data_IF_791108379389
#
_entry.id   IF_791108379389
#
_cell.length_a   1.000
_cell.length_b   1.000
_cell.length_c   1.000
_cell.angle_alpha   90.00
_cell.angle_beta   90.00
_cell.angle_gamma   90.00
#
_symmetry.space_group_name_H-M   'P 1'
#
loop_
_entity.id
_entity.type
_entity.pdbx_description
1 polymer ?
#
# COMPACT_ATOMS: atom_id res chain seq x y z
N UNK A 1 28.51 11.20 17.54
CA UNK A 1 26.99 11.13 17.27
C UNK A 1 26.49 11.72 15.76
N UNK A 2 26.69 13.33 15.19
CA UNK A 2 26.29 13.83 13.97
C UNK A 2 27.46 12.97 13.38
N UNK A 3 28.39 13.01 13.38
CA UNK A 3 29.26 12.23 12.32
C UNK A 3 29.16 10.92 12.21
N UNK A 4 28.52 9.77 12.86
CA UNK A 4 28.13 9.02 12.75
C UNK A 4 26.80 8.82 12.07
N UNK A 5 25.82 10.24 12.08
CA UNK A 5 24.88 9.90 11.61
C UNK A 5 25.03 10.48 10.04
N UNK A 6 25.77 11.39 9.82
CA UNK A 6 26.23 11.70 8.56
C UNK A 6 26.26 10.52 7.67
N UNK A 7 27.42 9.71 8.34
CA UNK A 7 28.10 8.42 7.54
C UNK A 7 26.78 7.52 7.59
N UNK A 8 26.06 7.00 7.90
CA UNK A 8 24.67 6.48 8.01
C UNK A 8 24.14 7.18 7.13
N UNK A 9 24.01 8.55 7.19
CA UNK A 9 22.51 9.10 5.64
C UNK A 9 23.63 8.76 4.66
N UNK A 10 24.68 8.86 4.45
CA UNK A 10 25.74 8.67 3.18
C UNK A 10 25.72 7.54 2.63
N UNK A 11 25.58 6.48 3.14
CA UNK A 11 25.31 4.84 2.98
C UNK A 11 23.92 4.69 2.66
N UNK A 12 22.74 5.02 3.61
CA UNK A 12 20.95 5.20 3.40
C UNK A 12 20.41 5.89 2.78
N UNK A 13 20.74 7.12 1.63
CA UNK A 13 20.35 7.64 1.02
C UNK A 13 19.57 7.38 0.31
N UNK A 14 19.85 6.16 -0.46
CA UNK A 14 19.08 5.49 -1.83
C UNK A 14 18.36 4.64 -1.06
N UNK A 15 17.82 4.25 -0.12
CA UNK A 15 16.78 3.63 1.03
C UNK A 15 15.87 4.39 1.51
N UNK A 16 16.27 5.82 1.65
CA UNK A 16 15.14 6.78 1.93
C UNK A 16 14.31 6.92 0.56
N UNK A 17 15.25 7.19 -0.58
CA UNK A 17 14.54 7.40 -2.03
C UNK A 17 13.22 6.18 -2.34
N UNK A 18 13.76 5.37 -2.05
CA UNK A 18 12.95 3.93 -1.98
C UNK A 18 11.53 3.93 -1.34
N UNK A 19 11.80 4.53 0.20
CA UNK A 19 10.81 4.30 1.11
C UNK A 19 10.19 5.82 0.43
N UNK A 20 10.03 6.99 0.59
CA UNK A 20 10.00 7.72 0.12
C UNK A 20 8.83 7.57 -1.45
N UNK A 21 9.50 7.45 -1.99
CA UNK A 21 8.53 7.03 -3.71
C UNK A 21 7.62 5.99 -2.99
N UNK A 22 7.74 4.72 -2.51
CA UNK A 22 6.54 4.02 -2.23
C UNK A 22 5.25 5.04 -0.64
N UNK A 23 5.60 5.90 -0.52
CA UNK A 23 5.16 6.26 0.59
C UNK A 23 4.04 7.14 -0.44
N UNK A 24 4.67 8.04 -1.27
CA UNK A 24 3.96 8.59 -1.86
C UNK A 24 3.17 8.30 -2.89
N UNK A 25 3.27 7.08 -3.51
CA UNK A 25 2.73 6.07 -4.61
C UNK A 25 1.48 5.92 -4.20
N UNK A 26 1.86 5.43 -2.37
CA UNK A 26 0.31 5.03 -1.75
C UNK A 26 -0.60 5.94 -1.50
N UNK A 27 0.37 7.29 -0.79
CA UNK A 27 -0.49 8.16 -0.33
C UNK A 27 -1.76 8.89 -1.55
N UNK A 28 -1.05 8.48 -2.35
CA UNK A 28 -2.40 9.41 -4.19
C UNK A 28 -3.48 8.14 -3.27
N UNK A 29 -3.26 7.07 -3.43
CA UNK A 29 -4.42 6.36 -3.62
C UNK A 29 -5.46 6.08 -2.09
N UNK A 30 -4.68 6.57 -1.23
CA UNK A 30 -4.92 6.71 0.19
C UNK A 30 -6.28 6.66 0.37
N UNK A 31 -6.18 8.59 -0.14
CA UNK A 31 -7.86 9.20 -0.01
C UNK A 31 -9.50 8.31 -0.24
N UNK A 32 -8.99 7.64 -1.63
CA UNK A 32 -10.03 7.32 -2.07
C UNK A 32 -10.38 5.56 -1.31
N UNK A 33 -9.39 4.89 -1.01
CA UNK A 33 -9.30 4.04 -0.71
C UNK A 33 -10.06 3.98 1.10
N UNK A 34 -9.81 5.03 1.85
CA UNK A 34 -10.71 5.43 3.25
C UNK A 34 -12.20 5.53 2.87
N UNK A 35 -12.33 6.58 1.73
CA UNK A 35 -13.66 7.49 1.26
C UNK A 35 -14.74 6.67 0.65
N UNK A 36 -14.19 5.39 0.42
CA UNK A 36 -15.04 3.91 0.04
C UNK A 36 -14.86 2.76 1.21
N UNK A 37 -14.35 3.37 2.13
CA UNK A 37 -14.55 2.05 3.48
C UNK A 37 -13.69 0.51 2.79
N UNK A 38 -12.47 0.86 1.91
CA UNK A 38 -12.04 0.18 1.43
C UNK A 38 -10.43 -0.38 2.52
N UNK A 39 -10.43 0.34 3.46
CA UNK A 39 -9.00 0.05 3.94
C UNK A 39 -8.66 -1.54 4.47
N UNK A 40 -9.80 -2.42 4.86
CA UNK A 40 -10.10 -3.90 5.27
C UNK A 40 -9.42 -4.96 4.00
N UNK A 41 -10.14 -4.42 2.55
CA UNK A 41 -9.49 -4.74 1.52
C UNK A 41 -8.23 -4.41 1.21
N UNK A 42 -7.63 -3.18 1.53
CA UNK A 42 -5.92 -3.19 1.07
C UNK A 42 -5.25 -4.04 2.10
N UNK A 43 -5.88 -4.54 3.12
CA UNK A 43 -4.78 -5.29 3.75
C UNK A 43 -5.52 -7.27 3.49
N UNK A 44 -6.90 -7.32 3.08
CA UNK A 44 -6.89 -8.68 2.72
C UNK A 44 -5.71 -8.82 1.36
N UNK A 45 -5.70 -7.46 0.57
CA UNK A 45 -4.99 -8.12 -0.65
C UNK A 45 -3.40 -8.23 0.12
N UNK A 46 -2.77 -7.47 0.71
CA UNK A 46 -1.27 -8.10 1.01
C UNK A 46 -1.26 -9.28 1.99
N UNK A 47 -2.45 -9.99 2.23
CA UNK A 47 -1.97 -11.37 2.74
C UNK A 47 -2.67 -12.57 1.50
N UNK A 48 -3.57 -11.99 0.46
CA UNK A 48 -3.74 -13.21 -0.24
C UNK A 48 -3.25 -12.73 -1.74
N UNK A 49 -2.62 -11.84 -1.66
CA UNK A 49 -0.99 -12.02 -2.77
C UNK A 49 0.13 -13.17 -2.79
N UNK A 50 -0.01 -13.59 -1.36
CA UNK A 50 0.93 -15.35 -1.18
C UNK A 50 0.45 -15.78 -2.05
N UNK A 51 -0.62 -16.38 -2.47
CA UNK A 51 -1.27 -17.69 -3.08
C UNK A 51 -0.99 -17.31 -4.81
N UNK A 52 -1.27 -16.15 -4.95
CA UNK A 52 -0.80 -15.52 -6.56
C UNK A 52 0.50 -15.64 -7.17
N UNK A 53 1.62 -14.90 -5.65
CA UNK A 53 3.49 -15.70 -6.19
C UNK A 53 2.79 -16.74 -6.22
N UNK A 54 2.73 -17.90 -5.21
CA UNK A 54 2.60 -19.27 -5.50
C UNK A 54 1.97 -20.05 -6.67
N UNK A 55 0.99 -19.52 -7.32
CA UNK A 55 0.43 -20.18 -8.37
C UNK A 55 1.29 -20.01 -9.55
N UNK A 56 2.01 -18.20 -9.49
CA UNK A 56 3.11 -18.01 -10.65
C UNK A 56 4.15 -18.62 -10.63
N UNK A 57 4.83 -19.24 -9.38
CA UNK A 57 5.87 -19.62 -9.33
C UNK A 57 5.57 -21.04 -9.93
N UNK A 58 4.60 -22.15 -9.53
CA UNK A 58 4.48 -23.18 -9.88
C UNK A 58 3.90 -23.24 -11.68
N UNK A 59 3.81 -22.46 -12.49
CA UNK A 59 3.97 -22.05 -13.89
C UNK A 59 5.59 -21.91 -14.39
N UNK A 60 5.92 -21.16 -13.99
CA UNK A 60 7.79 -20.45 -14.35
C UNK A 60 8.45 -20.90 -13.33
N UNK A 61 8.81 -21.49 -12.51
CA UNK A 61 9.22 -22.28 -11.57
C UNK A 61 10.78 -21.51 -11.72
N UNK A 62 10.57 -20.30 -11.22
CA UNK A 62 11.39 -19.13 -11.18
C UNK A 62 11.77 -18.58 -10.15
N UNK A 63 11.96 -18.30 -9.22
CA UNK A 63 11.98 -16.96 -7.69
C UNK A 63 11.98 -15.75 -8.37
N UNK A 64 13.09 -15.41 -9.53
CA UNK A 64 13.29 -14.35 -9.52
C UNK A 64 12.49 -13.41 -10.74
N UNK A 65 11.44 -14.38 -11.31
CA UNK A 65 11.05 -13.63 -12.50
C UNK A 65 9.85 -12.83 -12.35
N UNK A 66 9.71 -12.01 -13.24
CA UNK A 66 8.98 -10.66 -13.07
C UNK A 66 7.27 -11.03 -12.82
N UNK A 67 7.04 -12.36 -13.39
CA UNK A 67 5.57 -12.60 -13.48
C UNK A 67 4.96 -12.97 -12.26
N UNK A 68 6.06 -13.12 -11.20
CA UNK A 68 5.28 -13.40 -9.73
C UNK A 68 5.03 -12.22 -9.75
N UNK A 69 5.03 -11.15 -9.44
CA UNK A 69 4.59 -10.11 -9.12
C UNK A 69 3.06 -9.58 -10.41
N UNK A 70 3.20 -10.26 -11.35
CA UNK A 70 1.77 -9.87 -12.20
C UNK A 70 1.19 -10.72 -11.53
N UNK A 71 1.18 -12.35 -11.48
CA UNK A 71 0.02 -13.37 -10.39
C UNK A 71 0.08 -13.09 -9.19
N UNK A 72 0.69 -12.10 -8.43
CA UNK A 72 0.38 -12.03 -6.97
C UNK A 72 -0.49 -10.55 -7.50
N UNK A 73 -0.54 -9.60 -7.94
CA UNK A 73 -1.42 -8.40 -8.93
C UNK A 73 -2.56 -8.92 -8.87
N UNK A 74 -2.94 -9.96 -10.07
CA UNK A 74 -3.96 -10.86 -10.01
C UNK A 74 -4.55 -11.39 -9.04
N UNK A 75 -3.95 -11.85 -8.07
CA UNK A 75 -4.80 -12.19 -7.03
C UNK A 75 -5.14 -11.48 -6.00
N UNK A 76 -4.42 -10.61 -5.95
CA UNK A 76 -4.84 -8.81 -5.54
C UNK A 76 -6.36 -8.30 -6.26
N UNK A 77 -6.88 -8.47 -7.36
CA UNK A 77 -7.95 -8.15 -7.97
C UNK A 77 -8.94 -9.19 -7.89
N UNK A 78 -8.49 -10.43 -7.72
CA UNK A 78 -9.38 -11.44 -7.46
C UNK A 78 -9.93 -11.78 -6.09
N UNK A 79 -8.88 -11.22 -5.29
CA UNK A 79 -9.34 -10.56 -3.61
C UNK A 79 -10.08 -9.88 -3.22
N UNK A 80 -10.46 -8.72 -4.41
CA UNK A 80 -11.16 -7.30 -4.20
C UNK A 80 -12.60 -8.25 -4.91
N UNK A 81 -12.48 -8.75 -6.14
CA UNK A 81 -13.68 -9.71 -6.72
C UNK A 81 -14.43 -10.49 -6.12
N UNK A 82 -13.97 -11.54 -5.10
CA UNK A 82 -14.59 -12.91 -4.39
C UNK A 82 -14.93 -12.06 -3.36
N UNK A 83 -14.43 -10.98 -2.69
CA UNK A 83 -14.94 -9.81 -1.36
C UNK A 83 -16.25 -9.28 -1.44
N UNK A 84 -16.12 -8.56 -2.87
CA UNK A 84 -17.35 -8.08 -3.44
C UNK A 84 -18.25 -9.17 -3.86
N UNK A 85 -17.99 -10.19 -4.33
CA UNK A 85 -19.20 -11.15 -4.39
C UNK A 85 -19.62 -11.63 -3.62
N UNK A 86 -18.89 -11.92 -2.51
CA UNK A 86 -19.56 -12.35 -1.00
C UNK A 86 -20.73 -11.35 -0.62
N UNK A 87 -20.01 -10.33 -0.75
CA UNK A 87 -21.17 -9.45 0.50
C UNK A 87 -21.71 -8.89 -0.88
N UNK A 88 -21.99 -8.65 -1.79
CA UNK A 88 -23.16 -8.34 -2.65
C UNK A 88 -24.09 -9.19 -3.04
N UNK A 89 -23.87 -10.50 -2.02
CA UNK A 89 -25.27 -11.57 -1.79
C UNK A 89 -26.06 -10.88 -1.00
N UNK A 90 -26.05 -9.92 -0.59
CA UNK A 90 -26.25 -9.52 0.96
C UNK A 90 -26.37 -10.85 2.51
N UNK A 91 -26.17 -11.61 2.32
CA UNK A 91 -26.30 -12.76 3.44
C UNK A 91 -24.82 -11.86 4.09
N UNK A 92 -23.97 -11.10 3.65
CA UNK A 92 -22.03 -11.32 4.52
C UNK A 92 -21.95 -9.27 4.34
N UNK A 93 -21.66 -9.06 5.79
CA UNK A 93 -21.07 -7.45 5.48
C UNK A 93 -19.53 -7.64 4.84
N UNK A 94 -19.52 -6.65 4.61
CA UNK A 94 -18.22 -6.19 3.48
C UNK A 94 -16.99 -6.64 4.69
N UNK A 95 -16.99 -6.08 5.63
CA UNK A 95 -15.79 -6.49 6.74
C UNK A 95 -16.00 -8.30 7.13
N UNK A 96 -16.59 -8.35 6.95
CA UNK A 96 -16.86 -10.11 7.26
C UNK A 96 -16.44 -10.98 5.70
N UNK A 97 -16.63 -10.62 4.92
CA UNK A 97 -16.50 -10.76 3.30
C UNK A 97 -15.25 -10.58 3.66
N UNK A 98 -14.20 -10.14 3.70
CA UNK A 98 -12.74 -9.41 4.01
C UNK A 98 -12.87 -10.61 4.83
N UNK A 99 -13.05 -11.55 6.09
CA UNK A 99 -12.47 -12.13 7.23
C UNK A 99 -12.81 -13.63 6.60
N UNK A 100 -13.29 -13.29 5.43
CA UNK A 100 -13.35 -15.36 4.92
C UNK A 100 -12.67 -15.30 3.82
N UNK A 101 -12.25 -14.15 3.09
CA UNK A 101 -11.94 -14.60 1.67
C UNK A 101 -10.22 -14.26 1.68
N UNK A 102 -9.98 -13.81 2.72
CA UNK A 102 -7.98 -13.35 2.84
C UNK A 102 -7.65 -14.44 3.57
N UNK A 103 -8.12 -15.70 4.51
CA UNK A 103 -7.36 -16.43 5.41
C UNK A 103 -7.78 -17.51 4.48
N UNK A 104 -8.90 -17.49 3.90
CA UNK A 104 -9.32 -18.93 3.13
C UNK A 104 -8.16 -18.95 1.62
N UNK A 105 -7.64 -17.85 1.07
CA UNK A 105 -6.44 -17.59 0.30
C UNK A 105 -5.14 -18.09 0.79
N UNK A 106 -4.63 -16.72 1.89
CA UNK A 106 -4.05 -17.43 2.55
C UNK A 106 -3.66 -18.89 2.63
N UNK A 107 -4.61 -19.46 3.76
CA UNK A 107 -4.40 -20.87 3.81
C UNK A 107 -3.85 -21.59 2.82
N UNK A 108 -5.03 -21.62 1.63
CA UNK A 108 -4.43 -21.99 0.79
C UNK A 108 -3.28 -22.42 0.20
N UNK A 109 -2.71 -21.11 0.24
CA UNK A 109 -1.02 -20.38 -0.19
C UNK A 109 -0.43 -21.78 1.13
N UNK A 110 -0.58 -21.44 2.01
CA UNK A 110 0.31 -21.91 2.66
C UNK A 110 0.30 -23.88 2.34
N UNK A 111 -1.14 -24.35 1.88
CA UNK A 111 -1.02 -25.79 1.86
C UNK A 111 -0.07 -25.86 0.94
N UNK A 112 -0.60 -24.77 -0.41
CA UNK A 112 0.08 -25.63 -1.43
C UNK A 112 1.67 -25.29 -1.44
N UNK A 113 2.35 -24.14 -0.85
CA UNK A 113 3.76 -24.19 -0.32
C UNK A 113 4.37 -25.72 0.20
N UNK A 114 3.32 -25.89 1.47
CA UNK A 114 4.03 -27.17 2.58
C UNK A 114 3.99 -28.42 1.86
N UNK A 115 2.74 -28.60 0.65
CA UNK A 115 2.91 -29.84 -0.07
C UNK A 115 3.56 -30.04 -1.39
N UNK A 116 4.08 -29.07 -2.02
CA UNK A 116 4.82 -28.48 -3.20
C UNK A 116 5.92 -28.11 -2.95
N UNK A 117 6.19 -27.26 -2.20
CA UNK A 117 7.08 -26.33 -2.78
C UNK A 117 8.48 -26.23 -1.29
N UNK A 118 8.41 -27.39 -0.79
CA UNK A 118 8.77 -27.40 0.72
C UNK A 118 10.30 -27.66 0.39
N UNK A 119 11.02 -27.59 -0.68
CA UNK A 119 12.71 -27.58 -1.05
C UNK A 119 13.01 -25.88 -1.63
N UNK A 120 11.95 -25.10 -1.76
CA UNK A 120 11.82 -23.53 -2.11
C UNK A 120 11.79 -23.02 -0.83
N UNK A 121 12.81 -21.87 -0.49
CA UNK A 121 12.89 -20.96 -0.02
C UNK A 121 12.00 -20.15 0.15
N UNK A 122 10.72 -19.86 -0.72
CA UNK A 122 9.25 -19.03 -0.65
C UNK A 122 9.39 -18.71 1.13
N UNK A 123 10.13 -18.10 1.31
CA UNK A 123 10.21 -17.52 3.13
C UNK A 123 9.27 -16.24 3.39
N UNK A 124 8.09 -16.83 3.63
CA UNK A 124 6.58 -16.04 4.11
C UNK A 124 7.31 -14.54 4.90
N UNK A 125 8.45 -14.97 5.41
CA UNK A 125 8.60 -13.84 6.20
C UNK A 125 9.59 -13.20 5.24
N UNK A 126 10.24 -13.41 4.72
CA UNK A 126 11.04 -12.19 4.25
C UNK A 126 10.27 -11.59 3.14
N UNK A 127 9.03 -12.31 2.71
CA UNK A 127 7.80 -11.62 1.74
C UNK A 127 7.07 -10.45 2.35
N UNK A 128 6.68 -11.00 3.39
CA UNK A 128 6.05 -9.88 4.37
C UNK A 128 7.02 -8.88 5.28
N UNK A 129 8.35 -9.31 5.75
CA UNK A 129 8.96 -8.27 6.42
C UNK A 129 10.44 -7.13 5.57
N UNK A 130 9.58 -6.97 4.11
CA UNK A 130 10.92 -6.61 3.05
C UNK A 130 11.59 -5.24 3.96
N UNK A 131 12.85 -5.77 3.73
CA UNK A 131 14.05 -4.61 4.85
C UNK A 131 14.19 -3.63 3.79
N UNK A 132 13.73 -2.42 4.04
CA UNK A 132 14.01 -0.89 2.99
C UNK A 132 15.34 -0.81 2.73
N UNK A 133 16.13 -1.31 3.95
CA UNK A 133 17.72 -0.94 4.13
C UNK A 133 18.33 -1.80 2.91
N UNK A 134 17.95 -3.19 2.26
CA UNK A 134 18.27 -3.76 1.45
C UNK A 134 18.02 -3.90 -0.21
N UNK A 135 16.93 -3.11 0.03
CA UNK A 135 15.92 -2.63 -0.98
C UNK A 135 17.09 -1.72 -2.31
N UNK A 136 18.53 -1.34 -1.98
CA UNK A 136 18.92 -0.86 -2.82
C UNK A 136 20.47 -1.61 -3.55
N UNK A 137 20.19 -2.91 -2.65
CA UNK A 137 21.21 -4.04 -3.28
C UNK A 137 20.92 -4.64 -4.48
N UNK A 138 19.82 -4.75 -4.80
CA UNK A 138 19.20 -5.12 -6.28
C UNK A 138 19.03 -3.64 -7.18
N UNK A 139 19.56 -4.06 -7.94
CA UNK A 139 19.97 -2.80 -8.82
C UNK A 139 19.88 -3.32 -10.41
N UNK A 140 19.17 -2.21 -11.01
CA UNK A 140 19.02 -1.70 -12.79
C UNK A 140 19.94 -0.99 -13.22
N UNK A 141 20.00 -1.07 -14.46
CA UNK A 141 20.16 -0.19 -15.51
C UNK A 141 19.08 0.32 -16.27
N UNK A 142 19.11 2.00 -15.91
CA UNK A 142 17.25 2.35 -16.32
C UNK A 142 17.88 4.13 -17.01
N UNK A 143 18.07 3.80 -18.31
CA UNK A 143 18.64 4.83 -18.92
C UNK A 143 19.47 5.36 -19.18
N UNK A 144 20.95 4.41 -18.64
CA UNK A 144 22.09 4.25 -18.32
C UNK A 144 22.71 4.66 -17.18
N UNK A 145 21.53 4.90 -16.36
CA UNK A 145 22.04 4.94 -14.62
C UNK A 145 21.55 3.89 -14.00
N UNK A 146 22.66 3.47 -12.95
CA UNK A 146 22.48 2.21 -12.32
C UNK A 146 22.01 3.12 -11.23
N UNK A 147 20.42 2.55 -10.64
CA UNK A 147 19.68 2.50 -9.57
C UNK A 147 19.01 1.48 -8.74
N UNK A 148 18.28 1.32 -7.85
CA UNK A 148 17.65 0.70 -7.40
C UNK A 148 16.33 0.04 -7.53
N UNK A 149 16.20 -1.19 -8.24
CA UNK A 149 14.89 -1.71 -8.89
C UNK A 149 13.66 -1.54 -8.56
N UNK A 150 13.78 -0.91 -7.10
CA UNK A 150 12.48 -0.75 -6.55
C UNK A 150 12.20 0.86 -6.60
N UNK A 151 13.54 1.21 -6.47
CA UNK A 151 13.29 2.89 -6.46
C UNK A 151 12.19 2.82 -7.87
N UNK A 152 12.59 2.35 -9.01
CA UNK A 152 12.32 2.14 -10.51
C UNK A 152 11.21 2.12 -10.65
N UNK A 153 10.73 0.67 -10.27
CA UNK A 153 9.43 0.44 -10.41
C UNK A 153 8.24 1.16 -9.46
N UNK A 154 8.92 1.48 -8.00
CA UNK A 154 7.76 2.51 -7.18
C UNK A 154 7.43 3.95 -7.98
N UNK A 155 9.11 4.21 -8.80
CA UNK A 155 8.96 5.19 -9.46
C UNK A 155 7.80 5.35 -10.39
N UNK A 156 7.93 4.61 -11.71
CA UNK A 156 6.62 4.20 -12.48
C UNK A 156 5.33 4.56 -12.06
N UNK A 157 5.20 3.70 -10.90
CA UNK A 157 3.72 3.35 -10.38
C UNK A 157 3.10 4.69 -9.78
N UNK A 158 4.45 5.63 -9.17
CA UNK A 158 3.91 6.47 -8.83
C UNK A 158 3.17 7.59 -9.66
N UNK A 159 4.08 7.67 -10.96
CA UNK A 159 3.85 8.37 -12.15
C UNK A 159 2.10 7.56 -12.87
N UNK A 160 2.15 6.77 -13.10
CA UNK A 160 1.44 5.64 -13.29
C UNK A 160 -0.32 6.43 -12.30
N UNK A 161 0.14 5.87 -10.72
CA UNK A 161 -1.28 6.43 -9.68
C UNK A 161 -1.76 7.76 -10.01
N UNK A 162 -0.34 8.76 -10.16
CA UNK A 162 -0.69 10.31 -10.31
C UNK A 162 -1.36 10.43 -11.42
N UNK A 163 -1.11 9.85 -12.77
CA UNK A 163 -1.91 10.39 -14.11
C UNK A 163 -3.39 9.66 -13.80
N UNK A 164 -3.37 8.70 -13.54
CA UNK A 164 -5.00 7.61 -13.35
C UNK A 164 -5.54 9.04 -12.45
N UNK A 165 -5.18 9.25 -11.01
CA UNK A 165 -5.77 10.10 -9.98
C UNK A 165 -6.28 11.83 -11.15
N UNK A 166 -5.15 12.42 -11.81
CA UNK A 166 -5.50 13.24 -12.56
C UNK A 166 -6.34 13.16 -13.54
N UNK A 167 -6.35 12.41 -14.72
CA UNK A 167 -6.99 12.24 -15.42
C UNK A 167 -8.72 11.91 -15.00
N UNK A 168 -8.68 11.06 -14.40
CA UNK A 168 -10.19 10.24 -13.74
C UNK A 168 -10.42 11.38 -12.39
N UNK A 169 -9.87 12.10 -12.35
CA UNK A 169 -10.54 13.35 -11.08
C UNK A 169 -11.68 13.14 -10.92
N UNK A 170 -12.64 13.58 -11.86
CA UNK A 170 -13.71 13.98 -11.90
C UNK A 170 -15.00 12.92 -11.67
N UNK A 171 -14.57 12.05 -12.48
CA UNK A 171 -15.28 10.62 -12.16
C UNK A 171 -14.99 9.78 -11.19
N UNK A 172 -13.43 9.69 -10.46
CA UNK A 172 -13.40 9.56 -9.23
C UNK A 172 -14.07 10.57 -8.38
N UNK A 173 -14.03 11.54 -8.16
CA UNK A 173 -15.09 12.23 -7.47
C UNK A 173 -16.30 11.84 -7.00
N UNK A 174 -17.07 11.56 -8.32
CA UNK A 174 -18.30 11.86 -8.11
C UNK A 174 -18.55 10.02 -7.95
N UNK A 175 -18.19 9.22 -8.57
CA UNK A 175 -18.21 7.60 -8.39
C UNK A 175 -18.10 7.43 -6.50
N UNK A 176 -17.27 8.15 -5.85
CA UNK A 176 -16.49 7.80 -4.45
C UNK A 176 -17.99 8.35 -3.83
N UNK A 177 -18.39 9.63 -3.79
CA UNK A 177 -19.54 10.18 -3.24
C UNK A 177 -20.82 9.59 -3.50
N UNK A 178 -21.33 9.94 -4.67
CA UNK A 178 -22.82 9.85 -5.31
C UNK A 178 -22.66 8.54 -6.33
N UNK A 179 -22.68 7.40 -6.21
CA UNK A 179 -22.98 6.20 -7.17
C UNK A 179 -24.11 6.60 -8.11
N UNK A 180 -24.96 6.69 -7.59
CA UNK A 180 -26.54 6.63 -8.19
C UNK A 180 -26.22 8.14 -9.33
N UNK A 181 -25.86 9.30 -9.15
CA UNK A 181 -25.53 10.47 -10.37
C UNK A 181 -24.84 9.75 -11.10
N UNK A 182 -23.16 9.37 -10.77
CA UNK A 182 -21.91 9.30 -11.36
C UNK A 182 -23.05 8.29 -12.65
N UNK A 183 -23.96 6.97 -12.45
CA UNK A 183 -25.23 5.84 -13.43
C UNK A 183 -25.61 7.24 -14.41
N UNK A 184 -25.75 7.76 -13.97
CA UNK A 184 -27.06 8.76 -14.54
C UNK A 184 -25.98 10.08 -15.54
N UNK A 185 -24.90 10.21 -14.80
CA UNK A 185 -23.81 11.21 -15.63
C UNK A 185 -23.66 10.02 -16.42
N UNK A 186 -23.71 9.02 -16.91
CA UNK A 186 -22.86 8.21 -17.68
C UNK A 186 -21.49 7.44 -17.28
N UNK A 187 -20.99 7.92 -15.85
CA UNK A 187 -19.85 7.14 -15.65
C UNK A 187 -19.89 5.87 -15.25
N UNK A 188 -18.92 4.73 -15.51
CA UNK A 188 -19.13 3.37 -14.70
C UNK A 188 -18.71 3.29 -13.96
N UNK A 189 -19.12 3.91 -12.10
CA UNK A 189 -18.61 3.59 -11.16
C UNK A 189 -17.87 1.90 -10.99
N UNK A 190 -18.36 0.64 -11.49
CA UNK A 190 -17.89 -0.18 -11.57
C UNK A 190 -16.29 -0.48 -11.94
N UNK A 191 -16.56 0.08 -13.28
CA UNK A 191 -15.28 0.58 -14.16
C UNK A 191 -13.93 0.57 -13.17
N UNK A 192 -14.22 2.36 -12.49
CA UNK A 192 -13.26 2.73 -12.04
C UNK A 192 -12.89 2.03 -10.78
N UNK A 193 -13.82 1.58 -10.24
CA UNK A 193 -13.64 0.63 -8.72
C UNK A 193 -12.75 0.11 -8.90
N UNK A 194 -12.98 -0.91 -10.07
CA UNK A 194 -11.95 -2.09 -10.44
C UNK A 194 -10.38 -2.15 -11.10
N UNK A 195 -9.99 -0.22 -11.81
CA UNK A 195 -9.41 0.06 -11.79
C UNK A 195 -8.15 0.63 -11.21
N UNK A 196 -9.29 1.40 -9.83
CA UNK A 196 -8.70 2.14 -8.87
C UNK A 196 -7.73 0.33 -7.68
N UNK A 197 -8.59 -0.06 -7.88
CA UNK A 197 -8.22 -1.84 -7.30
C UNK A 197 -7.21 -2.58 -7.48
N UNK A 198 -7.47 -2.17 -9.12
CA UNK A 198 -6.16 -2.80 -9.71
C UNK A 198 -5.09 -2.15 -9.32
N UNK A 199 -4.69 -0.75 -9.82
CA UNK A 199 -3.62 -0.10 -9.46
C UNK A 199 -3.31 -0.26 -7.64
N UNK A 200 -4.01 0.14 -6.74
CA UNK A 200 -3.55 -0.25 -5.72
C UNK A 200 -3.15 -1.25 -5.13
N UNK A 201 -3.70 -2.86 -6.06
CA UNK A 201 -3.10 -4.21 -5.92
C UNK A 201 -1.69 -4.09 -6.27
N UNK A 202 -1.51 -3.87 -7.47
CA UNK A 202 -0.15 -3.42 -8.22
C UNK A 202 0.94 -2.67 -7.61
N UNK A 203 0.45 -1.41 -6.65
CA UNK A 203 1.47 -0.58 -5.98
C UNK A 203 1.68 -1.39 -4.86
N UNK A 204 0.57 -2.14 -4.05
CA UNK A 204 0.99 -2.61 -2.79
C UNK A 204 1.95 -4.26 -3.04
N UNK A 205 1.61 -5.09 -3.83
CA UNK A 205 2.40 -5.97 -4.29
C UNK A 205 3.78 -5.72 -4.73
N UNK A 206 4.13 -4.38 -5.50
CA UNK A 206 5.16 -4.29 -5.24
C UNK A 206 6.04 -3.51 -4.53
N UNK A 207 4.98 -2.77 -3.93
CA UNK A 207 5.98 -1.99 -2.58
C UNK A 207 6.26 -2.88 -1.27
N UNK A 208 5.33 -4.26 -1.51
CA UNK A 208 5.90 -4.98 -0.53
C UNK A 208 7.75 -5.65 -0.71
N UNK A 209 7.93 -6.03 -2.21
CA UNK A 209 9.08 -6.64 -2.32
C UNK A 209 10.21 -5.17 -1.48
N UNK A 210 10.07 -3.91 -1.87
CA UNK A 210 10.59 -3.24 -1.56
C UNK A 210 10.75 -2.71 0.24
N UNK A 211 9.26 -2.39 0.75
CA UNK A 211 9.30 -1.96 2.09
C UNK A 211 8.75 -3.08 2.81
N UNK A 212 8.17 -4.12 3.08
CA UNK A 212 7.23 -5.13 3.27
C UNK A 212 5.84 -4.27 3.67
N UNK A 213 4.84 -5.80 4.04
CA UNK A 213 3.43 -5.93 3.86
C UNK A 213 3.19 -4.82 4.56
N UNK A 214 3.81 -4.68 6.37
CA UNK A 214 2.95 -3.61 7.50
C UNK A 214 3.48 -2.52 6.57
N UNK A 215 4.00 -1.82 6.35
CA UNK A 215 4.79 -0.45 6.32
C UNK A 215 3.29 -0.51 5.17
N UNK A 216 3.41 -0.97 3.67
CA UNK A 216 2.57 -1.26 2.84
C UNK A 216 0.83 -0.50 3.32
N UNK A 217 0.64 -1.22 4.07
CA UNK A 217 -1.17 -1.29 4.70
C UNK A 217 -0.92 0.13 5.56
N UNK A 218 0.12 0.08 6.05
CA UNK A 218 0.16 1.49 6.71
C UNK A 218 -0.04 2.87 5.73
N UNK A 219 1.02 2.68 4.81
CA UNK A 219 0.98 3.71 3.42
C UNK A 219 -0.25 3.84 2.89
N UNK A 220 -0.82 3.13 2.64
CA UNK A 220 -2.46 3.32 2.25
C UNK A 220 -3.42 3.24 2.82
N UNK A 221 -3.62 3.38 4.03
CA UNK A 221 -5.03 4.05 5.02
C UNK A 221 -4.62 5.12 5.67
N UNK A 222 -3.32 5.45 6.41
CA UNK A 222 -2.90 6.47 7.31
C UNK A 222 -2.56 7.27 6.98
N UNK A 223 -2.37 8.04 5.59
CA UNK A 223 -2.13 8.88 5.38
C UNK A 223 -3.35 10.15 4.39
N UNK A 224 -4.34 8.98 4.23
CA UNK A 224 -5.60 9.27 3.63
C UNK A 224 -6.70 9.12 5.01
N UNK A 225 -6.72 8.41 5.96
CA UNK A 225 -7.65 8.67 7.21
C UNK A 225 -6.89 9.89 7.76
N UNK A 226 -5.72 10.19 8.01
CA UNK A 226 -5.51 11.37 8.30
C UNK A 226 -5.60 12.75 8.30
N UNK A 227 -5.69 12.46 6.28
CA UNK A 227 -6.20 14.13 5.73
C UNK A 227 -7.45 14.00 5.59
N UNK A 228 -8.10 12.92 5.99
CA UNK A 228 -9.84 12.90 6.18
C UNK A 228 -10.52 13.39 7.39
N UNK A 229 -9.56 13.44 8.23
CA UNK A 229 -9.49 14.29 9.70
C UNK A 229 -9.55 15.44 9.72
N UNK A 230 -8.62 16.50 8.66
CA UNK A 230 -8.31 17.38 8.56
C UNK A 230 -9.28 18.12 7.66
N UNK A 231 -9.37 17.55 6.72
CA UNK A 231 -9.69 18.00 5.25
C UNK A 231 -11.07 17.64 4.87
N UNK A 232 -12.20 18.27 4.39
CA UNK A 232 -13.39 18.18 3.49
C UNK A 232 -13.95 17.85 1.99
N UNK A 233 -11.88 18.60 1.55
CA UNK A 233 -11.93 18.33 0.07
C UNK A 233 -11.25 17.56 -0.51
N UNK A 234 -11.62 16.24 -1.40
CA UNK A 234 -11.15 15.90 -1.75
C UNK A 234 -9.47 16.06 -2.86
N UNK A 235 -9.34 17.02 -2.93
CA UNK A 235 -8.60 17.65 -3.23
C UNK A 235 -7.01 18.13 -2.76
N UNK A 236 -7.73 18.51 -1.73
CA UNK A 236 -6.88 18.94 -0.03
C UNK A 236 -6.67 18.05 0.56
N UNK A 237 -7.45 16.83 0.74
CA UNK A 237 -7.32 15.53 0.99
C UNK A 237 -6.17 14.91 0.90
N UNK A 238 -6.11 14.94 -0.69
CA UNK A 238 -5.31 13.80 -1.67
C UNK A 238 -3.23 15.07 -1.18
N UNK A 239 -3.41 16.59 -0.98
CA UNK A 239 -2.13 16.99 -1.03
C UNK A 239 -1.70 16.83 0.30
N UNK A 240 -2.60 16.98 1.68
CA UNK A 240 -2.66 16.51 2.57
C UNK A 240 -2.00 15.04 2.84
N UNK A 241 -2.50 13.94 2.67
CA UNK A 241 -2.23 12.73 2.27
C UNK A 241 -0.61 12.49 2.06
N UNK A 242 -0.28 12.83 0.98
CA UNK A 242 0.76 13.52 0.67
C UNK A 242 2.02 13.82 1.57
N UNK A 243 1.74 14.83 2.09
CA UNK A 243 2.77 15.56 2.60
C UNK A 243 2.71 14.73 3.73
N UNK A 244 1.30 14.28 4.90
CA UNK A 244 1.75 13.01 5.89
C UNK A 244 2.70 12.10 5.84
N UNK A 245 2.13 11.29 4.45
CA UNK A 245 3.36 10.85 3.61
C UNK A 245 4.78 10.92 3.58
N UNK A 246 5.61 11.65 3.15
CA UNK A 246 6.74 12.38 3.57
C UNK A 246 7.17 12.59 4.27
N UNK A 247 6.22 13.36 5.58
CA UNK A 247 7.19 14.03 6.43
C UNK A 247 6.96 12.19 7.79
N UNK A 248 6.26 11.39 7.45
CA UNK A 248 6.05 9.85 8.16
C UNK A 248 7.41 9.14 7.65
N UNK A 249 7.21 9.53 6.11
CA UNK A 249 8.87 8.48 5.63
C UNK A 249 9.70 9.38 6.04
N UNK A 250 10.34 10.66 6.43
CA UNK A 250 11.34 11.31 7.14
C UNK A 250 11.56 11.02 8.38
N UNK A 251 10.49 11.26 8.83
CA UNK A 251 10.69 10.90 10.62
C UNK A 251 11.13 9.32 10.82
N UNK A 252 10.38 8.67 10.05
CA UNK A 252 10.82 7.12 10.21
C UNK A 252 11.69 6.57 10.11
N UNK A 253 12.82 7.21 8.90
CA UNK A 253 14.01 6.95 8.28
C UNK A 253 14.40 7.36 9.59
N UNK A 254 14.73 8.90 9.97
CA UNK A 254 15.17 9.60 10.91
C UNK A 254 15.61 8.88 12.25
N UNK A 255 14.34 8.41 12.77
CA UNK A 255 14.57 7.43 14.14
C UNK A 255 14.78 6.10 14.30
N UNK A 256 14.55 5.85 12.55
CA UNK A 256 15.05 4.22 12.76
C UNK A 256 16.56 4.14 12.92
N UNK A 257 16.96 5.02 12.46
CA UNK A 257 18.87 5.06 12.30
C UNK A 257 19.21 5.67 13.82
N UNK A 258 18.37 6.68 14.78
CA UNK A 258 18.70 7.32 15.89
C UNK A 258 18.91 5.88 17.12
N UNK A 259 17.95 5.10 16.84
CA UNK A 259 17.40 3.73 18.06
C UNK A 259 17.65 2.52 17.56
N UNK A 260 18.30 2.86 16.14
CA UNK A 260 18.81 1.64 15.17
C UNK A 260 18.05 0.12 15.42
N UNK A 261 17.09 0.44 15.01
CA UNK A 261 15.45 -0.42 14.63
C UNK A 261 14.97 -0.54 13.13
N UNK A 262 13.92 -1.31 13.26
CA UNK A 262 13.80 -1.67 11.50
C UNK A 262 13.17 -0.39 10.76
N UNK A 263 13.34 0.28 9.58
CA UNK A 263 13.31 0.99 9.50
C UNK A 263 11.40 1.40 8.76
N UNK A 264 11.40 0.24 8.44
CA UNK A 264 9.72 -0.32 8.01
C UNK A 264 8.91 -0.25 9.39
N UNK A 265 9.04 -0.76 10.29
CA UNK A 265 8.51 -0.64 11.56
C UNK A 265 8.60 0.62 12.50
N UNK A 266 9.59 1.43 12.00
CA UNK A 266 9.65 3.19 12.92
C UNK A 266 8.51 3.92 12.10
N UNK A 267 8.71 3.74 10.36
CA UNK A 267 8.08 4.21 9.86
C UNK A 267 6.47 4.12 9.88
N UNK A 268 6.17 3.06 9.87
CA UNK A 268 4.56 2.50 10.52
C UNK A 268 3.96 2.70 11.82
N UNK A 269 5.04 2.82 12.40
CA UNK A 269 5.12 3.62 13.97
C UNK A 269 5.11 5.04 14.06
N UNK A 270 5.77 5.60 13.46
CA UNK A 270 5.59 7.34 12.96
C UNK A 270 4.06 7.52 12.72
N UNK A 271 3.68 6.81 11.16
CA UNK A 271 2.51 6.94 10.95
C UNK A 271 1.42 6.63 11.54
N UNK A 272 1.49 5.91 12.40
CA UNK A 272 0.56 5.72 13.82
C UNK A 272 0.06 7.09 14.48
N UNK A 273 1.85 7.41 15.42
CA UNK A 273 1.51 8.55 16.51
C UNK A 273 0.94 9.75 15.22
N UNK A 274 1.21 9.94 13.92
CA UNK A 274 0.93 11.25 13.75
C UNK A 274 -0.37 11.08 13.22
N UNK A 275 -0.91 10.31 12.88
CA UNK A 275 -2.86 9.94 12.84
C UNK A 275 -3.21 9.84 14.84
N UNK A 276 -2.30 9.42 15.69
CA UNK A 276 -3.32 9.79 16.69
C UNK A 276 -3.36 11.13 17.59
N UNK A 277 -2.13 11.88 16.96
CA UNK A 277 -2.33 13.11 17.48
C UNK A 277 -2.78 13.99 16.58
N UNK A 278 -3.20 13.96 15.09
CA UNK A 278 -4.29 14.77 14.75
C UNK A 278 -5.76 14.33 15.34
N UNK A 279 -5.97 13.20 15.49
CA UNK A 279 -6.98 12.90 15.74
C UNK A 279 -7.06 12.92 17.19
N UNK A 280 -6.34 13.42 18.43
CA UNK A 280 -6.81 13.82 19.48
C UNK A 280 -6.61 15.73 19.25
N UNK A 281 -6.03 16.38 18.43
CA UNK A 281 -5.37 17.67 18.42
C UNK A 281 -6.74 18.36 17.74
N UNK A 282 -7.37 17.70 16.50
CA UNK A 282 -8.24 18.35 15.50
C UNK A 282 -9.34 18.84 16.00
N UNK A 283 -9.58 19.89 15.33
CA UNK A 283 -10.90 20.77 15.60
C UNK A 283 -12.28 20.46 15.79
N UNK A 284 -12.51 18.83 15.46
CA UNK A 284 -13.54 17.97 15.80
C UNK A 284 -13.09 16.78 16.93
N UNK A 285 -12.26 16.92 17.02
CA UNK A 285 -11.01 16.18 17.86
C UNK A 285 -11.78 15.78 19.21
N UNK A 286 -11.42 14.36 19.90
CA UNK A 286 -11.60 13.98 21.17
C UNK A 286 -11.56 15.12 21.92
N UNK A 287 -10.19 15.76 22.36
CA UNK A 287 -10.36 16.63 23.13
C UNK A 287 -11.07 18.19 23.51
N UNK A 288 -11.44 18.10 21.32
CA UNK A 288 -12.56 19.26 21.66
C UNK A 288 -13.92 18.91 21.93
N UNK A 289 -14.25 18.22 22.18
CA UNK A 289 -15.14 17.69 22.46
C UNK A 289 -15.79 17.52 24.10
N UNK A 290 -14.18 17.21 24.67
CA UNK A 290 -14.18 17.20 25.79
C UNK A 290 -14.04 17.98 27.31
N UNK A 291 -13.62 19.21 25.87
CA UNK A 291 -13.24 20.85 26.38
C UNK A 291 -14.46 21.94 26.04
N UNK A 292 -15.23 21.38 25.55
CA UNK A 292 -16.65 21.99 24.90
C UNK A 292 -18.02 21.34 25.11
#
# INVERSE_FOLDING_TARGET
MIESLISYFAISYESYFVLLTTAVACAVLSPFLVLRKLSMVADAISHSVLLGIVIAFFIVKDVGSPFLIVGAAIFGVITVFAVEFLSGTGLVKNDDAVGIVFPMFFALAVVLITKFARNVHLDTDVVLMGEVIIAPLNRIEFMGIDLPKAFVQMGILLVVNLLFVIIFFKELKVTTFDRGFAMLAGFSSTALFYALMTLSSFTAVTAFDAVGAILVVSFLITPGATAYLVSKDLKVMIAISVVYAIVNSLFGYVFSLLLNVSMSGMTAAMAGITFLLTFLFNREGLLARVFN
#
